data_IF_395862046209
#
_entry.id   IF_395862046209
#
_cell.length_a   1.000
_cell.length_b   1.000
_cell.length_c   1.000
_cell.angle_alpha   90.00
_cell.angle_beta   90.00
_cell.angle_gamma   90.00
#
_symmetry.space_group_name_H-M   'P 1'
#
loop_
_entity.id
_entity.type
_entity.pdbx_description
1 polymer ?
#
# COMPACT_ATOMS: atom_id res chain seq x y z
N UNK A 1 6.57 7.45 -2.78
CA UNK A 1 6.31 8.78 -2.91
C UNK A 1 7.35 9.39 -3.72
N UNK A 2 8.62 9.54 -3.44
CA UNK A 2 9.66 10.42 -3.86
C UNK A 2 10.65 9.60 -4.23
N UNK A 3 10.84 9.23 -5.54
CA UNK A 3 11.46 7.88 -6.14
C UNK A 3 11.46 6.87 -5.75
N UNK A 4 10.74 6.18 -6.77
CA UNK A 4 10.72 4.98 -6.28
C UNK A 4 11.67 4.21 -7.27
N UNK A 5 12.58 3.63 -6.71
CA UNK A 5 13.58 3.24 -7.35
C UNK A 5 13.06 1.33 -7.80
N UNK A 6 14.10 0.96 -9.05
CA UNK A 6 13.18 -0.08 -10.04
C UNK A 6 14.86 -1.31 -9.47
N UNK A 7 15.87 -1.00 -8.84
CA UNK A 7 17.00 -1.72 -8.94
C UNK A 7 16.89 -2.77 -8.06
N UNK A 8 15.59 -3.31 -8.08
CA UNK A 8 15.94 -5.29 -7.46
C UNK A 8 17.21 -5.89 -8.04
N UNK A 9 17.49 -6.77 -7.47
CA UNK A 9 18.25 -7.55 -7.78
C UNK A 9 17.75 -8.75 -8.86
N UNK A 10 18.78 -8.85 -10.32
CA UNK A 10 18.25 -9.87 -10.92
C UNK A 10 17.90 -11.12 -10.59
N UNK A 11 18.88 -11.78 -9.58
CA UNK A 11 18.59 -13.10 -8.92
C UNK A 11 17.39 -13.37 -8.22
N UNK A 12 16.66 -12.11 -7.73
CA UNK A 12 15.51 -12.08 -6.84
C UNK A 12 14.29 -12.45 -7.73
N UNK A 13 14.68 -11.43 -8.85
CA UNK A 13 13.46 -11.69 -9.91
C UNK A 13 13.06 -12.74 -10.22
N UNK A 14 14.08 -13.00 -10.74
CA UNK A 14 14.70 -14.46 -11.57
C UNK A 14 13.75 -15.72 -10.34
N UNK A 15 14.21 -15.51 -9.10
CA UNK A 15 13.80 -16.98 -8.08
C UNK A 15 12.33 -16.66 -7.79
N UNK A 16 11.38 -15.01 -8.38
CA UNK A 16 10.34 -15.06 -8.25
C UNK A 16 9.38 -15.28 -9.34
N UNK A 17 10.26 -16.13 -10.68
CA UNK A 17 10.01 -16.33 -11.87
C UNK A 17 9.78 -15.92 -12.96
N UNK A 18 10.40 -14.23 -13.07
CA UNK A 18 10.20 -13.31 -14.05
C UNK A 18 11.38 -13.23 -14.54
N UNK A 19 11.11 -12.56 -15.43
CA UNK A 19 12.80 -11.86 -16.25
C UNK A 19 13.19 -10.62 -15.75
N UNK A 20 14.17 -10.09 -15.04
CA UNK A 20 14.15 -8.78 -15.07
C UNK A 20 14.18 -7.96 -15.51
N UNK A 21 14.71 -7.53 -17.11
CA UNK A 21 14.64 -6.81 -17.78
C UNK A 21 13.10 -6.63 -18.00
N UNK A 22 12.31 -7.38 -18.23
CA UNK A 22 10.68 -7.43 -18.78
C UNK A 22 10.53 -7.09 -17.72
N UNK A 23 10.18 -7.32 -16.73
CA UNK A 23 9.60 -6.70 -15.19
C UNK A 23 10.23 -5.75 -14.77
N UNK A 24 10.95 -5.21 -14.71
CA UNK A 24 11.51 -3.52 -14.50
C UNK A 24 10.65 -3.17 -15.55
N UNK A 25 10.82 -3.20 -17.12
CA UNK A 25 10.16 -2.45 -18.15
C UNK A 25 8.71 -2.22 -18.03
N UNK A 26 7.96 -3.40 -17.41
CA UNK A 26 6.76 -3.59 -16.53
C UNK A 26 6.45 -2.37 -15.83
N UNK A 27 6.96 -2.72 -14.97
CA UNK A 27 7.18 -2.07 -13.71
C UNK A 27 7.38 -0.35 -14.08
N UNK A 28 8.56 0.15 -14.85
CA UNK A 28 8.53 1.51 -15.47
C UNK A 28 7.47 1.98 -15.94
N UNK A 29 6.55 1.24 -16.83
CA UNK A 29 6.10 1.73 -17.86
C UNK A 29 4.71 1.85 -17.49
N UNK A 30 4.47 1.01 -16.27
CA UNK A 30 3.30 0.79 -15.20
C UNK A 30 2.92 2.25 -14.67
N UNK A 31 4.39 2.30 -13.77
CA UNK A 31 3.52 3.65 -12.66
C UNK A 31 4.17 4.78 -13.76
N UNK A 32 4.83 5.01 -14.59
CA UNK A 32 5.28 6.04 -15.76
C UNK A 32 3.59 6.53 -16.13
N UNK A 33 2.81 5.42 -16.08
CA UNK A 33 1.38 5.68 -17.08
C UNK A 33 1.23 5.18 -18.29
N UNK A 34 2.38 4.75 -18.91
CA UNK A 34 2.99 4.51 -20.06
C UNK A 34 2.00 3.25 -20.80
N UNK A 35 1.99 1.86 -19.72
CA UNK A 35 1.36 0.70 -19.84
C UNK A 35 0.26 1.08 -20.07
N UNK A 36 -0.57 0.32 -21.46
CA UNK A 36 -2.32 0.55 -21.43
C UNK A 36 -2.92 -0.21 -20.25
N UNK A 37 -3.87 0.62 -19.77
CA UNK A 37 -4.38 0.70 -19.03
C UNK A 37 -4.00 0.83 -17.59
N UNK A 38 -3.10 1.40 -17.37
CA UNK A 38 -2.34 1.88 -16.56
C UNK A 38 -2.58 3.24 -15.44
N UNK A 39 -3.73 2.99 -14.65
CA UNK A 39 -3.97 3.82 -14.03
C UNK A 39 -2.99 5.27 -13.24
N UNK A 40 -1.77 4.83 -13.20
CA UNK A 40 -1.02 5.39 -12.44
C UNK A 40 -0.43 6.81 -13.35
N UNK A 41 -0.03 7.73 -12.81
CA UNK A 41 0.49 9.10 -13.59
C UNK A 41 2.10 9.63 -12.83
N UNK A 42 2.73 8.68 -13.24
CA UNK A 42 4.62 9.17 -12.56
C UNK A 42 4.94 9.45 -13.88
N UNK A 43 6.38 10.40 -13.21
CA UNK A 43 7.23 10.78 -14.24
C UNK A 43 8.85 9.79 -14.47
N UNK A 44 9.40 9.55 -15.53
CA UNK A 44 10.30 8.84 -14.91
C UNK A 44 11.71 9.41 -15.04
N UNK A 45 12.26 9.29 -14.15
CA UNK A 45 13.62 9.91 -13.50
C UNK A 45 14.86 8.88 -14.09
N UNK A 46 16.46 9.27 -14.62
CA UNK A 46 17.42 8.32 -14.38
C UNK A 46 17.28 7.24 -15.25
N UNK A 47 16.24 6.76 -16.40
CA UNK A 47 16.21 5.60 -16.93
C UNK A 47 17.79 4.39 -17.36
N UNK A 48 17.80 3.82 -17.49
CA UNK A 48 18.83 2.63 -17.98
C UNK A 48 18.40 2.01 -18.67
N UNK A 49 18.40 2.18 -19.97
CA UNK A 49 17.91 1.78 -21.20
C UNK A 49 18.72 -0.29 -21.42
N UNK A 50 19.92 -0.33 -20.64
CA UNK A 50 20.34 -1.95 -20.66
C UNK A 50 19.44 -2.63 -19.97
N UNK A 51 19.34 -2.32 -18.77
CA UNK A 51 18.39 -2.45 -17.52
C UNK A 51 17.14 -2.47 -17.54
N UNK A 52 16.74 -1.50 -17.87
CA UNK A 52 15.27 -0.97 -17.58
C UNK A 52 15.28 -0.49 -16.22
N UNK A 53 16.30 -0.40 -15.75
CA UNK A 53 16.21 0.30 -14.04
C UNK A 53 15.97 1.66 -14.18
N UNK A 54 14.98 2.48 -13.33
CA UNK A 54 14.51 3.64 -13.24
C UNK A 54 13.97 4.08 -12.50
N UNK A 55 13.92 5.37 -12.08
CA UNK A 55 13.17 6.19 -10.73
C UNK A 55 11.67 7.07 -11.25
N UNK A 56 11.29 6.98 -10.61
CA UNK A 56 9.29 7.23 -10.53
C UNK A 56 9.78 7.98 -9.49
N UNK A 57 8.74 9.42 -10.02
CA UNK A 57 8.49 10.35 -9.18
C UNK A 57 7.23 10.53 -9.63
N UNK A 58 6.03 10.67 -8.44
CA UNK A 58 4.83 11.22 -8.48
C UNK A 58 4.71 11.44 -6.87
N UNK A 59 3.43 11.81 -6.78
CA UNK A 59 2.42 11.68 -5.32
C UNK A 59 2.13 10.08 -4.95
N UNK A 60 1.74 9.53 -3.77
CA UNK A 60 0.99 8.28 -3.47
C UNK A 60 -0.39 8.23 -4.26
N UNK A 61 -0.97 9.54 -4.28
CA UNK A 61 -1.84 9.79 -4.89
C UNK A 61 -2.08 9.46 -6.31
N UNK A 62 -0.96 10.20 -7.01
CA UNK A 62 -1.31 9.81 -8.09
C UNK A 62 -0.94 8.64 -8.97
N UNK A 63 0.29 7.89 -8.21
CA UNK A 63 0.57 6.87 -8.63
C UNK A 63 0.07 5.25 -8.08
N UNK A 64 -1.32 5.80 -7.37
CA UNK A 64 -2.68 4.74 -7.02
C UNK A 64 -3.32 4.85 -7.95
N UNK A 65 -3.20 5.98 -8.93
CA UNK A 65 -4.52 6.18 -10.05
C UNK A 65 -5.52 7.55 -9.36
N UNK A 66 -5.30 8.12 -8.65
CA UNK A 66 -6.56 8.78 -7.96
C UNK A 66 -6.48 10.29 -9.09
N UNK A 67 -5.38 10.48 -9.49
CA UNK A 67 -5.66 12.09 -11.05
C UNK A 67 -6.58 11.53 -12.02
N UNK A 68 -6.01 10.61 -12.01
CA UNK A 68 -6.60 10.02 -13.67
C UNK A 68 -8.19 9.72 -13.42
N UNK A 69 -8.55 9.45 -11.96
CA UNK A 69 -9.96 9.23 -11.52
C UNK A 69 -10.63 10.15 -11.60
N UNK A 70 -9.79 11.41 -11.16
CA UNK A 70 -10.81 12.87 -11.04
C UNK A 70 -10.81 13.32 -11.76
N UNK A 71 -10.04 13.08 -13.01
CA UNK A 71 -9.57 13.69 -14.61
C UNK A 71 -11.07 13.26 -15.25
N UNK A 72 -11.13 11.80 -14.97
CA UNK A 72 -12.33 11.04 -15.39
C UNK A 72 -13.77 11.35 -14.91
N UNK A 73 -14.12 11.78 -13.41
CA UNK A 73 -14.83 11.61 -12.84
C UNK A 73 -15.80 10.52 -12.47
N UNK A 74 -14.92 9.54 -12.55
CA UNK A 74 -15.30 7.97 -12.51
C UNK A 74 -15.47 7.86 -11.13
N UNK A 75 -16.76 7.38 -10.03
CA UNK A 75 -16.70 7.70 -8.66
C UNK A 75 -16.01 6.17 -8.58
N UNK A 76 -16.08 4.89 -9.22
CA UNK A 76 -15.81 3.86 -8.98
C UNK A 76 -14.14 3.39 -8.48
N UNK A 77 -13.23 4.25 -9.29
CA UNK A 77 -12.05 4.54 -9.86
C UNK A 77 -11.45 5.34 -8.68
N UNK A 78 -12.01 6.27 -8.24
CA UNK A 78 -12.19 7.15 -7.06
C UNK A 78 -11.72 6.16 -6.16
N UNK A 79 -13.16 5.37 -6.35
CA UNK A 79 -13.24 4.90 -4.42
C UNK A 79 -11.82 3.43 -4.64
N UNK A 80 -11.47 2.96 -5.89
CA UNK A 80 -10.23 1.44 -5.93
C UNK A 80 -9.18 3.09 -5.81
N UNK A 81 -9.13 3.78 -6.42
CA UNK A 81 -7.63 4.78 -5.73
C UNK A 81 -7.89 5.24 -4.30
N UNK A 82 -8.81 5.33 -3.18
CA UNK A 82 -8.43 5.41 -1.97
C UNK A 82 -8.47 4.26 -1.34
N UNK A 83 -8.71 3.18 -1.57
CA UNK A 83 -8.52 1.70 -1.22
C UNK A 83 -7.07 1.36 -1.34
N UNK A 84 -6.31 1.75 -2.45
CA UNK A 84 -4.65 1.35 -2.98
C UNK A 84 -4.12 2.30 -2.18
N UNK A 85 -5.06 3.68 -1.89
CA UNK A 85 -4.08 4.59 -0.76
C UNK A 85 -3.44 3.84 0.18
N UNK A 86 -4.84 3.44 0.76
CA UNK A 86 -4.73 2.93 2.50
C UNK A 86 -3.84 1.62 2.39
N UNK A 87 -4.39 0.85 1.59
CA UNK A 87 -3.35 -0.29 1.28
C UNK A 87 -1.50 0.10 1.59
N UNK A 88 -1.12 0.99 0.38
CA UNK A 88 -0.06 1.35 0.62
C UNK A 88 0.37 2.08 2.07
N UNK A 89 -0.08 2.71 2.83
CA UNK A 89 0.41 3.37 4.05
C UNK A 89 -0.26 2.40 5.16
N UNK A 90 -1.00 1.17 5.09
CA UNK A 90 -0.86 0.44 6.10
C UNK A 90 0.05 -0.60 5.49
N UNK A 91 0.60 -1.48 5.01
CA UNK A 91 1.55 -2.22 4.52
C UNK A 91 2.64 -1.14 5.10
N UNK A 92 3.32 0.23 4.46
CA UNK A 92 4.25 1.24 4.92
C UNK A 92 4.33 1.09 6.29
N UNK A 93 3.19 1.54 7.62
CA UNK A 93 2.87 1.22 8.67
C UNK A 93 3.22 0.53 9.47
N UNK A 94 2.80 -0.97 9.27
CA UNK A 94 3.22 -1.86 9.95
C UNK A 94 4.17 -2.87 9.40
N UNK A 95 5.03 -2.46 8.14
CA UNK A 95 5.70 -3.59 8.31
C UNK A 95 7.16 -3.33 8.66
N UNK A 96 7.69 -2.67 9.53
CA UNK A 96 8.60 -2.38 10.74
C UNK A 96 9.05 -0.78 10.21
N UNK A 97 10.15 -0.58 11.30
CA UNK A 97 10.55 0.31 11.11
C UNK A 97 10.26 1.87 11.86
N UNK A 98 10.41 2.89 11.73
CA UNK A 98 9.73 4.00 11.94
C UNK A 98 8.88 4.54 10.88
N UNK A 99 7.40 4.19 10.50
CA UNK A 99 6.77 4.96 9.80
C UNK A 99 6.61 6.41 9.41
N UNK A 100 7.37 6.73 8.06
CA UNK A 100 7.25 7.86 7.62
C UNK A 100 6.13 8.22 6.99
N UNK A 101 5.37 9.50 7.01
CA UNK A 101 4.10 10.09 6.09
C UNK A 101 4.43 10.82 5.30
N UNK A 102 4.62 11.18 3.96
CA UNK A 102 5.18 12.50 3.20
C UNK A 102 4.24 13.34 3.68
N UNK A 103 4.37 14.20 3.35
CA UNK A 103 3.47 15.48 3.46
C UNK A 103 2.36 15.51 2.34
N UNK A 104 0.87 15.65 2.65
CA UNK A 104 0.00 16.08 1.53
C UNK A 104 -0.55 14.64 1.47
N UNK A 105 0.04 13.22 1.49
CA UNK A 105 -0.45 11.95 1.43
C UNK A 105 -1.74 11.48 2.08
N UNK A 106 -1.67 12.29 3.29
CA UNK A 106 -2.91 12.46 4.32
C UNK A 106 -4.18 13.44 3.63
N UNK A 107 -4.05 14.37 2.70
CA UNK A 107 -5.01 14.72 2.39
C UNK A 107 -5.00 14.61 1.04
N UNK A 108 -4.56 13.77 0.49
CA UNK A 108 -4.95 13.29 -1.32
C UNK A 108 -4.41 14.14 -2.23
N UNK A 109 -2.91 14.75 -1.72
CA UNK A 109 -2.16 15.36 -3.10
C UNK A 109 -2.13 14.75 -3.94
N UNK A 110 -2.26 15.22 -5.50
CA UNK A 110 -2.26 14.55 -6.69
C UNK A 110 -0.81 15.40 -7.10
N UNK A 111 -0.20 14.93 -8.38
CA UNK A 111 1.23 15.46 -9.07
C UNK A 111 0.84 17.21 -9.08
N UNK A 112 1.77 18.04 -9.07
CA UNK A 112 1.44 19.51 -8.74
C UNK A 112 2.59 19.51 -10.61
N UNK A 113 1.97 20.02 -11.67
CA UNK A 113 2.69 19.93 -12.73
C UNK A 113 3.19 21.54 -13.04
N UNK A 114 3.10 22.59 -12.12
CA UNK A 114 3.15 24.04 -12.00
C UNK A 114 4.91 24.32 -12.38
N UNK A 115 5.57 23.16 -11.75
CA UNK A 115 7.11 23.24 -11.53
C UNK A 115 7.39 23.46 -12.86
N UNK A 116 6.47 23.02 -14.15
CA UNK A 116 7.35 22.84 -15.47
C UNK A 116 7.36 24.40 -16.00
N UNK A 117 6.44 25.38 -15.06
CA UNK A 117 6.63 26.57 -15.82
C UNK A 117 7.65 27.44 -14.95
N UNK A 118 8.65 26.59 -14.12
CA UNK A 118 9.11 27.39 -13.37
C UNK A 118 10.90 27.37 -13.83
N UNK A 119 11.55 27.95 -14.39
CA UNK A 119 12.72 27.55 -14.79
C UNK A 119 13.84 27.20 -13.88
N UNK A 120 13.61 27.30 -12.62
CA UNK A 120 14.68 27.04 -11.28
C UNK A 120 14.05 25.56 -10.87
N UNK A 121 13.05 25.08 -11.61
CA UNK A 121 12.48 23.82 -11.32
C UNK A 121 12.51 22.59 -12.32
N UNK A 122 11.76 23.30 -13.55
CA UNK A 122 11.58 22.35 -14.93
C UNK A 122 12.26 21.29 -15.35
N UNK A 123 13.40 21.35 -14.55
CA UNK A 123 14.94 20.18 -15.37
C UNK A 123 14.55 19.21 -13.74
N UNK A 124 13.96 19.00 -13.40
CA UNK A 124 13.79 18.06 -11.84
C UNK A 124 12.12 17.82 -11.74
N UNK A 125 11.63 16.56 -12.40
CA UNK A 125 10.44 16.39 -12.15
C UNK A 125 10.10 15.73 -11.09
N UNK A 126 10.92 15.77 -9.74
CA UNK A 126 10.07 15.57 -8.43
C UNK A 126 9.61 16.63 -7.87
N UNK A 127 9.82 17.64 -8.29
CA UNK A 127 8.54 19.17 -7.83
C UNK A 127 7.80 18.65 -8.17
N UNK A 128 6.96 17.90 -8.80
CA UNK A 128 5.52 17.14 -9.40
C UNK A 128 4.94 16.23 -7.84
N UNK A 129 5.89 16.17 -7.31
CA UNK A 129 5.08 15.46 -5.86
C UNK A 129 5.52 16.22 -4.38
N UNK A 130 5.76 17.59 -5.10
CA UNK A 130 6.48 18.42 -4.47
C UNK A 130 5.59 19.60 -4.03
N UNK A 131 3.99 19.32 -3.77
CA UNK A 131 3.15 20.81 -4.36
C UNK A 131 2.82 21.46 -3.37
N UNK A 132 2.92 22.93 -3.54
CA UNK A 132 2.39 23.79 -2.39
C UNK A 132 1.14 23.11 -1.55
N UNK A 133 1.68 23.48 -0.34
CA UNK A 133 0.60 23.53 0.43
C UNK A 133 -1.00 24.32 0.12
N UNK A 134 -2.46 23.61 -0.23
CA UNK A 134 -3.43 24.50 -0.26
C UNK A 134 -4.61 24.08 0.99
N UNK A 135 -3.88 25.14 1.81
CA UNK A 135 -5.11 25.26 3.04
C UNK A 135 -6.41 24.73 3.00
N UNK A 136 -7.27 25.70 1.48
CA UNK A 136 -8.47 25.33 1.38
C UNK A 136 -8.60 23.59 1.18
N UNK A 137 -7.50 22.86 0.32
CA UNK A 137 -8.06 21.24 0.10
C UNK A 137 -7.84 20.55 1.56
N UNK A 138 -6.89 21.39 2.35
CA UNK A 138 -6.47 20.58 3.88
C UNK A 138 -7.80 20.85 5.07
N UNK A 139 -8.46 22.19 4.33
CA UNK A 139 -9.88 22.06 5.15
C UNK A 139 -10.99 20.79 5.29
N UNK A 140 -10.87 19.69 4.03
CA UNK A 140 -11.70 19.36 3.44
C UNK A 140 -11.58 17.74 4.17
N UNK A 141 -10.19 17.94 4.93
CA UNK A 141 -9.88 16.67 5.46
C UNK A 141 -11.29 16.41 6.50
N UNK A 142 -11.82 17.81 7.18
CA UNK A 142 -12.77 17.87 7.99
C UNK A 142 -14.03 17.57 7.66
N UNK A 143 -14.37 17.86 6.30
CA UNK A 143 -15.73 17.56 5.53
C UNK A 143 -16.24 16.02 5.07
N UNK A 144 -16.85 15.27 5.96
CA UNK A 144 -16.97 14.06 5.84
C UNK A 144 -17.83 13.46 4.44
N UNK A 145 -17.36 12.74 3.53
CA UNK A 145 -18.01 12.50 2.35
C UNK A 145 -16.88 13.21 1.57
N UNK A 146 -15.47 13.48 1.61
CA UNK A 146 -14.72 14.36 1.15
C UNK A 146 -13.83 13.21 1.02
N UNK A 147 -12.72 13.02 -0.39
CA UNK A 147 -11.80 12.13 -0.59
C UNK A 147 -10.55 12.55 0.14
N UNK A 148 -10.54 13.94 0.85
CA UNK A 148 -9.39 13.87 1.31
C UNK A 148 -9.92 13.70 3.25
N UNK A 149 -11.07 13.45 3.58
CA UNK A 149 -11.82 13.31 4.76
C UNK A 149 -11.17 12.07 4.45
N UNK A 150 -11.76 10.66 3.51
CA UNK A 150 -11.65 9.61 3.61
C UNK A 150 -10.01 8.92 3.79
N UNK A 151 -9.22 9.50 3.31
CA UNK A 151 -8.04 8.86 2.98
C UNK A 151 -7.26 9.76 4.78
N UNK A 152 -7.24 10.77 5.19
CA UNK A 152 -6.95 11.76 6.05
C UNK A 152 -7.63 10.85 7.75
N UNK A 153 -9.07 10.54 7.53
CA UNK A 153 -9.31 9.66 8.29
C UNK A 153 -9.10 8.15 9.05
N UNK A 154 -9.10 7.59 7.41
CA UNK A 154 -7.95 6.45 7.24
C UNK A 154 -6.92 6.10 7.58
N UNK A 155 -5.74 7.40 7.72
CA UNK A 155 -4.65 7.64 8.18
C UNK A 155 -4.56 7.47 9.87
N UNK A 156 -5.47 8.67 9.86
CA UNK A 156 -5.56 8.23 11.28
C UNK A 156 -5.75 7.34 12.14
N UNK A 157 -6.89 6.27 11.52
CA UNK A 157 -6.93 5.32 12.20
C UNK A 157 -5.88 4.23 12.18
N UNK A 158 -4.65 4.14 11.29
CA UNK A 158 -4.25 3.56 11.10
C UNK A 158 -2.82 4.01 11.97
N UNK A 159 -2.52 5.36 12.11
CA UNK A 159 -1.89 5.26 13.10
C UNK A 159 -2.08 5.22 14.55
N UNK A 160 -3.23 5.53 14.89
CA UNK A 160 -3.70 4.81 16.30
C UNK A 160 -3.88 3.24 16.74
N UNK A 161 -4.10 2.82 15.16
CA UNK A 161 -3.97 1.33 15.77
C UNK A 161 -2.86 0.62 16.00
N UNK A 162 -1.77 1.44 15.18
CA UNK A 162 0.10 1.23 15.09
C UNK A 162 -0.03 1.47 16.72
N UNK A 163 -0.13 3.15 17.54
CA UNK A 163 0.28 3.00 18.78
C UNK A 163 -0.28 2.35 19.86
N UNK A 164 -1.75 1.30 19.25
CA UNK A 164 -2.44 0.64 20.70
C UNK A 164 -1.59 -0.55 20.29
N UNK A 165 -1.13 -1.36 19.40
CA UNK A 165 -0.82 -2.30 18.94
C UNK A 165 0.72 -3.04 19.60
N UNK A 166 0.66 -3.70 20.94
CA UNK A 166 2.07 -3.74 21.32
C UNK A 166 3.00 -4.10 20.73
N UNK A 167 2.52 -5.33 19.78
CA UNK A 167 3.24 -6.04 18.78
C UNK A 167 4.30 -4.86 18.01
N UNK A 168 3.82 -3.43 17.45
CA UNK A 168 4.48 -2.32 16.95
C UNK A 168 5.67 -1.57 17.02
N UNK A 169 5.61 -2.22 18.85
CA UNK A 169 7.17 -1.28 19.73
C UNK A 169 8.14 -2.01 19.13
N UNK A 170 8.57 -3.10 18.82
CA UNK A 170 9.69 -3.96 19.03
C UNK A 170 9.74 -3.89 16.77
N UNK A 171 11.15 -3.07 16.26
CA UNK A 171 10.93 -2.77 14.22
C UNK A 171 11.79 -4.91 14.43
N UNK A 172 12.09 -5.41 15.04
CA UNK A 172 12.62 -6.20 14.25
C UNK A 172 11.95 -8.11 14.23
N UNK A 173 10.73 -7.44 15.38
CA UNK A 173 10.23 -9.16 15.17
C UNK A 173 8.91 -9.27 14.22
N UNK A 174 9.57 -8.97 12.86
CA UNK A 174 8.75 -9.64 11.65
C UNK A 174 9.06 -10.49 11.11
N UNK A 175 8.32 -11.61 10.91
CA UNK A 175 8.33 -12.80 10.47
C UNK A 175 7.59 -12.91 8.73
N UNK A 176 7.87 -12.69 7.60
CA UNK A 176 7.33 -13.03 6.38
C UNK A 176 6.32 -14.71 6.64
N UNK A 177 5.01 -14.64 5.82
CA UNK A 177 4.57 -16.06 5.78
C UNK A 177 4.58 -16.10 4.32
N UNK A 178 3.69 -17.33 4.34
CA UNK A 178 2.87 -17.93 2.69
C UNK A 178 1.83 -17.70 2.84
N UNK A 179 1.14 -16.38 2.61
CA UNK A 179 -0.41 -16.88 2.49
C UNK A 179 -1.32 -17.72 1.28
N UNK A 180 -0.38 -18.39 0.47
CA UNK A 180 -0.98 -19.40 -0.50
C UNK A 180 -2.22 -19.08 -1.27
N UNK A 181 -1.42 -17.54 -1.53
CA UNK A 181 -2.14 -16.54 -2.96
C UNK A 181 -1.33 -15.77 -3.06
N UNK A 182 -1.13 -15.72 -4.68
CA UNK A 182 -0.03 -15.44 -5.44
C UNK A 182 -0.43 -13.21 -5.25
N UNK A 183 -1.76 -13.07 -5.12
CA UNK A 183 -1.89 -12.14 -4.64
C UNK A 183 -1.94 -10.86 -3.78
N UNK A 184 -1.44 -11.76 -2.35
CA UNK A 184 -1.52 -11.10 -1.24
C UNK A 184 -0.43 -11.69 -0.73
N UNK A 185 0.04 -10.54 0.06
CA UNK A 185 1.68 -10.86 0.94
C UNK A 185 1.20 -10.52 2.16
N UNK A 186 2.16 -11.33 2.97
CA UNK A 186 1.38 -11.96 4.57
C UNK A 186 2.80 -11.55 5.48
N UNK A 187 2.42 -11.07 6.83
CA UNK A 187 3.38 -11.19 7.33
C UNK A 187 3.11 -11.45 9.05
N UNK A 188 3.58 -11.58 9.94
CA UNK A 188 3.60 -11.83 11.80
C UNK A 188 4.13 -10.73 11.98
N UNK A 189 3.87 -9.87 12.88
CA UNK A 189 4.53 -9.16 13.95
C UNK A 189 4.23 -10.04 15.71
N UNK A 190 5.33 -10.55 16.50
CA UNK A 190 4.90 -11.06 17.58
C UNK A 190 5.84 -10.41 18.72
N UNK A 191 5.13 -10.20 19.71
CA UNK A 191 5.88 -9.64 20.82
C UNK A 191 5.55 -10.34 22.38
N UNK A 192 6.14 -11.75 22.88
CA UNK A 192 5.98 -12.40 23.40
C UNK A 192 4.49 -13.17 23.08
N UNK A 193 3.57 -13.39 23.76
CA UNK A 193 2.29 -14.44 23.40
C UNK A 193 1.49 -12.97 22.04
N UNK A 194 1.23 -12.14 22.16
CA UNK A 194 1.06 -11.15 21.32
C UNK A 194 1.29 -11.41 19.65
N UNK A 195 0.10 -11.51 19.17
CA UNK A 195 0.62 -12.23 17.19
C UNK A 195 -0.42 -11.58 16.92
N UNK A 196 0.22 -10.28 15.86
CA UNK A 196 -0.78 -9.64 14.47
C UNK A 196 -0.05 -9.81 13.23
N UNK A 197 -1.22 -10.60 12.77
CA UNK A 197 -0.93 -10.91 11.35
C UNK A 197 -1.37 -9.88 10.44
N UNK A 198 -0.87 -9.57 9.58
CA UNK A 198 -0.60 -8.62 8.53
C UNK A 198 -1.22 -9.18 7.18
N UNK A 199 -2.16 -8.82 6.31
CA UNK A 199 -2.19 -9.51 4.83
C UNK A 199 -2.82 -8.55 4.22
N UNK A 200 -2.34 -8.29 2.50
CA UNK A 200 -2.75 -7.02 1.95
C UNK A 200 -2.77 -7.67 0.80
N UNK A 201 -3.99 -7.44 0.01
CA UNK A 201 -4.80 -8.04 -1.57
C UNK A 201 -4.19 -7.05 -1.96
N UNK A 202 -3.46 -6.91 -2.88
CA UNK A 202 -3.03 -5.74 -4.17
C UNK A 202 -4.12 -6.30 -5.58
N UNK A 203 -4.97 -7.29 -5.23
CA UNK A 203 -5.74 -7.66 -6.92
C UNK A 203 -6.68 -7.31 -6.73
N UNK A 204 -7.44 -6.54 -7.70
CA UNK A 204 -8.93 -6.04 -8.26
C UNK A 204 -10.12 -7.34 -8.12
N UNK A 205 -9.41 -8.43 -7.66
CA UNK A 205 -10.37 -9.54 -6.83
C UNK A 205 -10.33 -9.77 -5.59
N UNK A 206 -11.29 -10.13 -4.72
CA UNK A 206 -11.07 -11.06 -3.80
C UNK A 206 -9.76 -11.99 -3.60
N UNK A 207 -9.62 -12.19 -2.67
CA UNK A 207 -8.72 -13.14 -2.46
C UNK A 207 -9.08 -14.18 -1.12
N UNK A 208 -8.93 -15.23 -1.79
CA UNK A 208 -9.71 -16.20 -0.45
C UNK A 208 -8.41 -17.56 0.08
N UNK A 209 -7.62 -16.94 1.60
CA UNK A 209 -6.97 -17.69 2.04
C UNK A 209 -7.68 -19.03 3.19
N UNK A 210 -6.75 -20.20 2.70
CA UNK A 210 -7.24 -21.24 3.47
C UNK A 210 -7.17 -20.74 5.60
N UNK A 211 -7.21 -21.50 5.94
CA UNK A 211 -6.98 -21.29 7.36
C UNK A 211 -5.71 -22.33 8.08
N UNK A 212 -5.19 -22.61 6.71
CA UNK A 212 -4.35 -23.41 6.83
C UNK A 212 -2.80 -22.63 6.95
N UNK A 213 -3.00 -21.57 6.11
CA UNK A 213 -2.15 -20.65 6.32
C UNK A 213 -1.89 -19.99 7.92
N UNK A 214 -2.61 -20.04 8.52
CA UNK A 214 -2.48 -19.83 9.45
C UNK A 214 -1.93 -20.31 10.49
N UNK A 215 -2.12 -22.01 10.71
CA UNK A 215 -2.02 -23.28 11.26
C UNK A 215 -0.92 -23.57 11.42
N UNK A 216 -0.14 -23.28 9.71
CA UNK A 216 1.07 -24.29 9.85
C UNK A 216 2.23 -22.63 10.49
N UNK A 217 1.67 -21.93 11.15
CA UNK A 217 2.69 -21.09 11.44
C UNK A 217 3.13 -21.82 13.20
N UNK A 218 2.51 -22.16 13.47
CA UNK A 218 2.37 -23.14 14.97
C UNK A 218 2.30 -22.39 16.03
N UNK A 219 1.39 -21.40 15.49
CA UNK A 219 0.54 -20.81 17.02
C UNK A 219 -0.65 -21.96 17.00
N UNK A 220 -1.70 -22.18 17.74
CA UNK A 220 -2.74 -22.39 18.18
C UNK A 220 -3.54 -21.08 18.43
N UNK A 221 -4.51 -20.85 16.97
CA UNK A 221 -5.50 -19.55 17.03
C UNK A 221 -7.12 -20.04 16.93
N UNK A 222 -8.34 -19.90 17.68
CA UNK A 222 -9.20 -19.98 17.70
C UNK A 222 -9.70 -19.22 17.20
N UNK A 223 -9.77 -18.18 17.41
CA UNK A 223 -10.26 -16.63 17.31
C UNK A 223 -9.22 -15.54 16.80
N UNK A 224 -9.45 -14.55 15.77
CA UNK A 224 -8.71 -13.98 14.98
C UNK A 224 -9.66 -12.15 15.32
N UNK A 225 -9.14 -11.42 15.56
CA UNK A 225 -9.96 -9.80 15.64
C UNK A 225 -9.14 -9.13 14.38
N UNK A 226 -9.91 -8.61 13.31
CA UNK A 226 -9.66 -7.66 12.57
C UNK A 226 -9.67 -6.40 13.17
N UNK A 227 -8.42 -5.74 13.75
CA UNK A 227 -8.84 -3.91 13.89
C UNK A 227 -9.06 -3.05 12.81
N UNK A 228 -8.82 -3.45 11.71
CA UNK A 228 -9.30 -2.41 10.60
C UNK A 228 -10.84 -2.85 10.02
N UNK A 229 -10.91 -3.56 10.14
CA UNK A 229 -12.33 -4.26 9.73
C UNK A 229 -13.48 -4.06 11.36
N UNK A 230 -12.63 -4.34 12.26
CA UNK A 230 -13.57 -4.05 13.37
C UNK A 230 -14.36 -5.62 13.25
N UNK A 231 -13.58 -6.95 12.66
CA UNK A 231 -14.64 -8.10 12.43
C UNK A 231 -14.07 -9.08 13.37
N UNK A 232 -14.55 -10.13 13.77
CA UNK A 232 -14.08 -11.21 14.15
C UNK A 232 -14.60 -12.31 13.75
N UNK A 233 -13.62 -13.14 13.12
CA UNK A 233 -13.39 -14.78 12.85
C UNK A 233 -12.64 -15.97 13.92
N UNK A 234 -13.95 -16.68 13.35
CA UNK A 234 -13.28 -18.13 14.27
C UNK A 234 -12.75 -19.13 12.89
N UNK A 235 -11.20 -18.88 13.90
CA UNK A 235 -10.23 -20.39 12.48
C UNK A 235 -10.89 -21.68 12.24
N UNK A 236 -11.27 -21.70 11.20
CA UNK A 236 -12.72 -23.04 11.04
C UNK A 236 -11.63 -24.50 10.23
N UNK A 237 -12.20 -25.09 9.72
CA UNK A 237 -11.33 -26.19 8.92
C UNK A 237 -10.44 -25.58 7.84
N UNK A 238 -9.55 -26.86 7.60
CA UNK A 238 -7.76 -26.12 6.76
C UNK A 238 -8.50 -25.29 5.28
N UNK A 239 -9.75 -26.37 4.66
CA UNK A 239 -10.19 -25.69 3.48
C UNK A 239 -11.54 -24.92 3.41
N UNK A 240 -11.51 -24.18 4.75
CA UNK A 240 -12.19 -23.10 4.79
C UNK A 240 -11.39 -21.96 4.61
N UNK A 241 -12.27 -20.41 4.33
CA UNK A 241 -10.98 -19.32 3.50
C UNK A 241 -11.79 -18.03 4.66
N UNK A 242 -10.51 -17.37 4.81
CA UNK A 242 -10.57 -15.94 5.62
C UNK A 242 -10.56 -15.20 3.74
N UNK A 243 -11.77 -14.74 3.84
CA UNK A 243 -11.80 -13.33 2.64
C UNK A 243 -11.26 -12.26 2.89
N UNK A 244 -10.32 -11.69 1.47
CA UNK A 244 -9.81 -10.25 1.63
C UNK A 244 -10.32 -9.69 0.38
N UNK A 245 -11.37 -8.72 0.32
CA UNK A 245 -11.74 -7.97 -0.69
C UNK A 245 -11.27 -7.12 -1.53
N UNK A 246 -11.00 -6.64 -2.60
CA UNK A 246 -9.80 -6.27 -3.69
C UNK A 246 -9.22 -4.66 -3.25
N UNK A 247 -8.04 -5.09 -2.98
CA UNK A 247 -6.89 -4.14 -2.76
C UNK A 247 -7.62 -3.24 -1.49
N UNK A 248 -7.81 -4.43 -0.57
CA UNK A 248 -7.93 -4.44 1.05
C UNK A 248 -6.72 -4.73 1.67
N UNK A 249 -6.88 -5.11 3.02
CA UNK A 249 -6.17 -5.62 3.88
C UNK A 249 -6.78 -6.13 5.15
N UNK A 250 -6.24 -6.86 5.83
CA UNK A 250 -6.38 -7.48 7.41
C UNK A 250 -5.31 -7.20 8.34
N UNK A 251 -5.57 -6.97 9.81
CA UNK A 251 -4.90 -6.30 11.28
C UNK A 251 -4.86 -7.66 11.92
N UNK A 252 -5.51 -8.74 11.74
CA UNK A 252 -5.63 -9.90 12.92
C UNK A 252 -4.97 -10.10 13.97
N UNK A 253 -5.33 -9.54 15.07
CA UNK A 253 -4.66 -10.15 16.57
C UNK A 253 -5.50 -11.11 16.77
N UNK A 254 -4.57 -12.22 17.22
CA UNK A 254 -5.04 -13.61 17.72
C UNK A 254 -5.33 -13.37 19.33
N UNK A 255 -6.94 -13.63 19.51
CA UNK A 255 -7.32 -13.20 20.83
C UNK A 255 -7.19 -14.36 21.54
N UNK A 256 -6.40 -13.52 23.05
CA UNK A 256 -6.30 -14.61 24.22
C UNK A 256 -7.28 -15.22 24.73
N UNK A 257 -7.22 -16.63 25.02
CA UNK A 257 -8.49 -17.28 25.77
C UNK A 257 -8.45 -16.66 27.02
N UNK A 258 -9.83 -15.85 27.57
CA UNK A 258 -10.38 -15.30 28.50
C UNK A 258 -10.10 -16.73 29.70
#
# INVERSE_FOLDING_TARGET
HDDIGLGFEDSSIAAAGFNAYEHRKFLKDYYSGVHPGSPASGALFSVNPKTQDARISGSLASLCGLEKALESRNQSLIDIAVKKILLMQAQSFFVGGIPMLFYGDEAAYTNDYSYLNDPGKSYDNRWMHRPLIDWKKNQKTKEAGTIEHLIFSGTQKLLKLRKQLSVTADHKNIRWITPHNIHVSGFIRSLGDDHLYCLFNYSNKAAYLTWYAFKEQGYQIENLYDHWNEKRYSVGADYEYLIIEPYSFCLLAAQKKS
#
